data_IF_661855780197
#
_entry.id   IF_661855780197
#
_cell.length_a   1.000
_cell.length_b   1.000
_cell.length_c   1.000
_cell.angle_alpha   90.00
_cell.angle_beta   90.00
_cell.angle_gamma   90.00
#
_symmetry.space_group_name_H-M   'P 1'
#
loop_
_entity.id
_entity.type
_entity.pdbx_description
1 polymer ?
#
# COMPACT_ATOMS: atom_id res chain seq x y z
N UNK A 1 9.08 3.89 8.07
CA UNK A 1 9.40 4.43 6.87
C UNK A 1 9.54 3.10 6.14
N UNK A 2 9.09 2.50 5.43
CA UNK A 2 8.89 1.52 4.19
C UNK A 2 10.41 1.70 3.83
N UNK A 3 11.04 0.05 3.39
CA UNK A 3 12.72 0.03 3.41
C UNK A 3 12.30 -0.87 1.83
N UNK A 4 13.58 -0.98 1.61
CA UNK A 4 13.30 -1.25 -0.36
C UNK A 4 13.08 -3.25 0.11
N UNK A 5 13.39 -3.77 1.36
CA UNK A 5 13.20 -5.01 1.41
C UNK A 5 11.31 -4.57 1.53
N UNK A 6 11.07 -4.27 2.70
CA UNK A 6 9.75 -4.19 2.92
C UNK A 6 8.63 -4.10 1.19
N UNK A 7 9.34 -2.97 0.27
CA UNK A 7 8.78 -2.55 -1.01
C UNK A 7 8.57 -3.89 -1.43
N UNK A 8 9.46 -5.02 -1.52
CA UNK A 8 9.57 -5.99 -2.31
C UNK A 8 8.91 -7.13 -2.09
N UNK A 9 8.16 -6.99 -0.79
CA UNK A 9 7.08 -7.73 -0.21
C UNK A 9 5.96 -7.20 -1.24
N UNK A 10 5.57 -5.81 -0.81
CA UNK A 10 4.13 -5.19 -1.74
C UNK A 10 4.37 -5.56 -3.07
N UNK A 11 5.57 -5.70 -3.75
CA UNK A 11 5.86 -5.82 -5.19
C UNK A 11 5.55 -7.34 -5.73
N UNK A 12 5.85 -8.12 -4.73
CA UNK A 12 5.50 -9.69 -4.59
C UNK A 12 3.83 -10.03 -4.70
N UNK A 13 3.63 -9.56 -3.63
CA UNK A 13 2.15 -9.41 -3.79
C UNK A 13 0.89 -8.45 -4.43
N UNK A 14 1.53 -7.82 -4.74
CA UNK A 14 0.36 -6.56 -6.14
C UNK A 14 0.65 -6.81 -7.63
N UNK A 15 2.17 -7.36 -7.85
CA UNK A 15 2.73 -6.93 -9.18
C UNK A 15 2.57 -8.27 -9.99
N UNK A 16 1.95 -8.32 -10.78
CA UNK A 16 1.59 -9.64 -11.61
C UNK A 16 1.87 -9.37 -12.97
N UNK A 17 3.18 -9.50 -13.48
CA UNK A 17 4.06 -9.53 -14.65
C UNK A 17 4.06 -8.20 -15.35
N UNK A 18 3.74 -7.02 -14.43
CA UNK A 18 3.64 -5.90 -14.89
C UNK A 18 2.15 -5.41 -14.68
N UNK A 19 1.45 -6.33 -14.48
CA UNK A 19 0.22 -5.63 -14.10
C UNK A 19 -0.31 -5.58 -12.17
N UNK A 20 -1.24 -4.89 -12.03
CA UNK A 20 -1.29 -4.54 -10.47
C UNK A 20 -3.15 -5.46 -10.58
N UNK A 21 -2.17 -6.43 -9.53
CA UNK A 21 -3.77 -7.41 -9.31
C UNK A 21 -4.27 -7.51 -10.69
N UNK A 22 -5.80 -7.17 -10.39
CA UNK A 22 -6.68 -7.58 -11.46
C UNK A 22 -7.60 -6.36 -12.50
N UNK A 23 -6.44 -5.18 -11.85
CA UNK A 23 -6.71 -4.33 -12.24
C UNK A 23 -6.84 -3.77 -13.73
N UNK A 24 -7.20 -3.16 -14.73
CA UNK A 24 -7.25 -2.44 -16.15
C UNK A 24 -6.38 -0.85 -15.78
N UNK A 25 -5.55 -0.71 -16.60
CA UNK A 25 -4.81 0.65 -16.84
C UNK A 25 -5.92 1.61 -15.93
N UNK A 26 -7.00 2.33 -16.83
CA UNK A 26 -8.08 2.86 -16.37
C UNK A 26 -8.64 2.61 -15.29
N UNK A 27 -9.19 1.51 -14.62
CA UNK A 27 -9.40 1.19 -13.09
C UNK A 27 -8.11 1.59 -11.96
N UNK A 28 -7.23 0.97 -12.60
CA UNK A 28 -5.96 1.80 -11.58
C UNK A 28 -5.22 2.72 -11.69
N UNK A 29 -5.80 3.57 -12.62
CA UNK A 29 -5.68 4.76 -12.47
C UNK A 29 -6.86 5.78 -11.26
N UNK A 30 -7.90 5.23 -11.65
CA UNK A 30 -9.36 5.64 -11.36
C UNK A 30 -8.84 5.27 -9.14
N UNK A 31 -8.21 3.96 -9.03
CA UNK A 31 -8.08 3.75 -7.88
C UNK A 31 -7.13 4.27 -7.46
N UNK A 32 -6.15 4.59 -7.93
CA UNK A 32 -5.10 5.43 -7.52
C UNK A 32 -5.55 6.72 -7.12
N UNK A 33 -6.18 7.53 -7.98
CA UNK A 33 -6.87 8.97 -8.14
C UNK A 33 -7.68 9.12 -6.61
N UNK A 34 -8.52 8.23 -6.95
CA UNK A 34 -9.12 7.97 -5.46
C UNK A 34 -8.55 8.11 -3.78
N UNK A 35 -7.45 7.28 -3.97
CA UNK A 35 -6.64 6.86 -2.96
C UNK A 35 -5.69 7.79 -2.39
N UNK A 36 -4.97 8.30 -3.46
CA UNK A 36 -3.82 9.40 -2.96
C UNK A 36 -3.95 10.43 -3.96
N UNK A 37 -5.28 11.00 -4.85
CA UNK A 37 -5.40 12.54 -6.22
C UNK A 37 -4.30 12.16 -7.28
N UNK A 38 -3.72 11.02 -7.54
CA UNK A 38 -2.67 10.63 -8.09
C UNK A 38 -3.12 10.14 -9.44
N UNK A 39 -3.54 9.97 -10.91
CA UNK A 39 -3.09 8.62 -11.78
C UNK A 39 -1.98 8.30 -11.98
N UNK A 40 -1.68 7.10 -11.56
CA UNK A 40 0.23 6.43 -11.61
C UNK A 40 0.50 6.32 -13.25
N UNK A 41 -0.50 5.70 -13.73
CA UNK A 41 -0.17 5.49 -15.25
C UNK A 41 0.32 7.14 -16.08
N UNK A 42 -0.74 7.33 -15.59
CA UNK A 42 -0.75 8.73 -16.67
C UNK A 42 -0.04 9.89 -16.29
N UNK A 43 0.43 9.38 -14.75
CA UNK A 43 1.83 10.55 -14.41
C UNK A 43 3.16 9.92 -15.14
N UNK A 44 3.46 8.68 -15.07
CA UNK A 44 4.25 7.95 -15.52
C UNK A 44 4.78 8.02 -16.37
N UNK A 45 3.28 7.44 -17.25
CA UNK A 45 3.38 6.75 -18.30
C UNK A 45 4.61 5.66 -18.72
N UNK A 46 4.50 4.55 -17.82
CA UNK A 46 4.43 3.57 -17.42
C UNK A 46 3.47 2.52 -17.29
N UNK A 47 3.52 1.01 -17.33
CA UNK A 47 2.84 0.15 -16.98
C UNK A 47 2.48 0.33 -15.52
N UNK A 48 1.37 -0.58 -15.11
CA UNK A 48 0.36 -0.02 -13.95
C UNK A 48 1.76 -0.70 -12.58
N UNK A 49 2.68 -1.68 -13.15
CA UNK A 49 3.58 -1.98 -12.29
C UNK A 49 4.51 -1.54 -11.72
N UNK A 50 5.03 -0.84 -13.07
CA UNK A 50 6.21 0.27 -13.09
C UNK A 50 5.76 1.59 -12.56
N UNK A 51 4.90 1.63 -12.94
CA UNK A 51 3.87 2.85 -12.17
C UNK A 51 4.23 3.34 -10.40
N UNK A 52 3.97 2.03 -10.56
CA UNK A 52 3.16 1.53 -8.58
C UNK A 52 4.64 1.66 -8.14
N UNK A 53 5.74 0.87 -8.49
CA UNK A 53 7.04 1.30 -7.88
C UNK A 53 8.19 2.69 -8.26
N UNK A 54 7.28 3.48 -9.12
CA UNK A 54 8.27 4.49 -9.23
C UNK A 54 8.00 5.20 -8.11
N UNK A 55 6.11 5.49 -8.03
CA UNK A 55 5.63 6.34 -7.07
C UNK A 55 5.97 5.77 -5.36
N UNK A 56 6.37 4.36 -5.73
CA UNK A 56 7.25 3.78 -4.21
C UNK A 56 8.28 4.55 -3.85
N UNK A 57 9.02 4.61 -5.09
CA UNK A 57 10.65 5.28 -5.00
C UNK A 57 10.74 6.65 -4.65
N UNK A 58 9.34 7.32 -5.26
CA UNK A 58 9.70 8.58 -4.86
C UNK A 58 9.23 9.60 -4.26
N UNK A 59 7.48 8.93 -3.81
CA UNK A 59 6.29 9.61 -3.48
C UNK A 59 6.52 10.10 -1.79
N UNK A 60 5.85 10.87 -1.14
CA UNK A 60 5.95 11.24 0.13
C UNK A 60 5.52 9.82 1.18
N UNK A 61 6.02 9.53 2.78
CA UNK A 61 5.59 8.50 3.16
C UNK A 61 4.32 8.01 3.12
N UNK A 62 3.79 9.07 3.57
CA UNK A 62 2.18 9.36 4.33
C UNK A 62 1.51 8.64 2.88
N UNK A 63 1.81 8.99 1.68
CA UNK A 63 0.93 8.62 0.20
C UNK A 63 0.89 7.34 0.13
N UNK A 64 2.79 6.64 0.39
CA UNK A 64 2.87 5.82 -0.07
C UNK A 64 1.92 4.52 1.07
N UNK A 65 2.04 4.41 2.34
CA UNK A 65 1.24 4.07 3.38
C UNK A 65 -0.11 4.32 2.58
N UNK A 66 -0.91 5.24 2.17
CA UNK A 66 -2.73 5.46 2.91
C UNK A 66 -2.57 4.52 1.12
N UNK A 67 -1.95 4.36 -0.09
CA UNK A 67 -1.94 3.70 -1.68
C UNK A 67 -2.22 2.06 -1.14
N UNK A 68 -0.43 1.96 -0.39
CA UNK A 68 -0.51 0.49 0.07
C UNK A 68 -1.80 0.08 0.83
N UNK A 69 -1.81 0.79 1.87
CA UNK A 69 -3.33 0.56 2.71
C UNK A 69 -4.67 0.25 2.22
N UNK A 70 -4.94 1.03 0.83
CA UNK A 70 -6.16 0.69 -0.03
C UNK A 70 -5.93 -0.09 -0.63
N UNK A 71 -4.60 -0.80 -1.04
CA UNK A 71 -4.30 -1.83 -2.27
C UNK A 71 -4.66 -3.01 -1.28
N UNK A 72 -3.88 -3.60 0.19
CA UNK A 72 -4.27 -4.25 0.32
C UNK A 72 -5.27 -4.62 1.08
N UNK A 73 -6.64 -3.33 1.26
CA UNK A 73 -7.63 -3.44 1.42
C UNK A 73 -8.74 -3.96 0.05
N UNK A 74 -8.22 -3.37 -1.23
CA UNK A 74 -8.83 -4.09 -1.81
C UNK A 74 -8.29 -5.61 -2.10
N UNK A 75 -7.15 -5.62 -1.60
CA UNK A 75 -7.00 -7.17 -2.02
C UNK A 75 -7.48 -8.13 -0.63
N UNK A 76 -7.52 -7.63 0.41
CA UNK A 76 -8.24 -8.66 1.33
C UNK A 76 -9.85 -9.16 1.15
N UNK A 77 -10.42 -8.24 0.20
CA UNK A 77 -11.85 -8.15 0.03
C UNK A 77 -12.14 -8.82 -1.60
N UNK A 78 -10.94 -8.78 -2.56
CA UNK A 78 -11.39 -9.55 -3.82
C UNK A 78 -10.15 -10.58 -4.26
N UNK A 79 -9.31 -11.22 -3.03
CA UNK A 79 -8.05 -11.74 -3.08
C UNK A 79 -8.59 -13.17 -2.16
N UNK A 80 -9.67 -12.88 -1.57
CA UNK A 80 -9.38 -13.91 -0.02
C UNK A 80 -8.87 -14.95 0.26
N UNK A 81 -8.76 -15.87 -1.37
CA UNK A 81 -8.30 -17.29 -1.14
C UNK A 81 -6.68 -17.20 -1.31
N UNK A 82 -6.17 -16.26 -1.83
CA UNK A 82 -4.84 -15.63 -1.31
C UNK A 82 -4.36 -15.82 -0.66
N UNK A 83 -4.90 -15.24 0.80
CA UNK A 83 -4.76 -14.84 2.17
C UNK A 83 -4.45 -15.97 2.96
N UNK A 84 -5.03 -17.13 2.48
CA UNK A 84 -4.54 -18.28 3.83
C UNK A 84 -3.53 -19.58 1.70
N UNK A 85 -3.72 -18.93 1.56
CA UNK A 85 -3.10 -19.68 -0.01
C UNK A 85 -1.45 -20.01 0.55
N UNK A 86 -0.89 -21.26 0.55
CA UNK A 86 0.42 -21.62 -0.16
C UNK A 86 1.09 -21.72 -1.45
N UNK A 87 0.41 -21.37 -2.42
CA UNK A 87 0.70 -20.65 -3.35
C UNK A 87 1.85 -19.71 -3.92
N UNK A 88 2.85 -20.04 -4.00
CA UNK A 88 4.49 -19.50 -4.10
C UNK A 88 4.08 -18.69 -5.63
N UNK A 89 4.54 -16.64 -4.88
CA UNK A 89 4.34 -15.78 -6.10
C UNK A 89 6.04 -15.95 -6.63
N UNK A 90 5.85 -15.15 -7.93
CA UNK A 90 6.43 -14.89 -8.66
C UNK A 90 8.35 -14.72 -7.63
N UNK A 91 8.54 -14.55 -6.71
CA UNK A 91 9.75 -14.26 -5.81
C UNK A 91 9.85 -15.02 -4.83
N UNK A 92 9.28 -16.81 -5.07
CA UNK A 92 9.25 -18.10 -4.51
C UNK A 92 8.30 -17.91 -2.94
N UNK A 93 7.84 -16.80 -2.31
CA UNK A 93 7.58 -16.92 -0.78
C UNK A 93 5.53 -16.75 -1.48
N UNK A 94 5.30 -18.04 -0.48
CA UNK A 94 4.15 -17.87 -0.21
C UNK A 94 3.08 -16.78 -0.65
N UNK A 95 1.86 -16.65 -1.09
CA UNK A 95 1.37 -15.21 -0.97
C UNK A 95 0.46 -14.67 0.57
N UNK A 96 0.02 -16.38 0.81
CA UNK A 96 -0.78 -16.20 2.51
C UNK A 96 1.10 -15.48 3.28
N UNK A 97 2.13 -15.43 3.32
CA UNK A 97 3.20 -15.26 3.62
C UNK A 97 3.42 -13.31 3.46
N UNK A 98 3.05 -13.05 2.11
CA UNK A 98 3.50 -12.07 1.71
C UNK A 98 2.52 -10.88 2.17
N UNK A 99 0.73 -11.74 2.40
CA UNK A 99 0.22 -10.78 3.08
C UNK A 99 0.50 -10.55 4.62
N UNK A 100 0.79 -11.44 5.29
CA UNK A 100 1.22 -11.27 6.41
C UNK A 100 2.33 -10.11 6.61
N UNK A 101 3.08 -10.40 5.97
CA UNK A 101 4.46 -9.15 5.74
C UNK A 101 3.87 -7.83 5.38
N UNK A 102 3.12 -7.95 4.05
CA UNK A 102 2.39 -6.29 4.43
C UNK A 102 1.84 -5.50 5.03
N UNK A 103 0.83 -6.26 5.33
CA UNK A 103 -0.52 -6.35 6.92
C UNK A 103 0.66 -6.19 7.80
N UNK A 104 1.54 -6.48 7.99
CA UNK A 104 2.05 -5.87 9.54
C UNK A 104 3.07 -4.42 9.25
N UNK A 105 3.63 -4.42 8.20
CA UNK A 105 3.99 -3.03 7.78
C UNK A 105 2.97 -2.37 7.75
N UNK A 106 1.94 -2.54 6.98
CA UNK A 106 1.21 -1.09 7.17
C UNK A 106 0.35 -1.07 8.41
N UNK A 107 -0.09 -1.89 9.48
CA UNK A 107 0.04 -1.38 10.71
C UNK A 107 0.85 -0.86 11.25
N UNK A 108 2.13 -1.12 11.03
CA UNK A 108 2.93 -0.55 11.80
C UNK A 108 3.37 1.18 11.39
N UNK A 109 2.97 1.08 10.26
CA UNK A 109 3.33 2.57 9.34
C UNK A 109 1.98 3.72 9.80
N UNK A 110 1.04 2.97 9.77
CA UNK A 110 0.10 3.47 9.78
C UNK A 110 -0.04 4.39 11.43
N UNK A 111 0.10 3.23 12.32
CA UNK A 111 0.70 3.54 13.93
C UNK A 111 1.69 4.77 13.67
N UNK A 112 2.88 5.08 13.19
CA UNK A 112 3.84 6.20 13.18
C UNK A 112 3.10 7.47 12.48
N UNK A 113 2.52 6.87 11.60
CA UNK A 113 1.71 8.59 10.73
C UNK A 113 0.44 8.76 11.58
N UNK A 114 -0.30 8.18 12.30
CA UNK A 114 -1.25 8.32 13.01
C UNK A 114 -0.71 9.13 14.32
N UNK A 115 0.68 8.89 15.14
CA UNK A 115 1.18 9.44 16.10
C UNK A 115 1.85 10.87 16.11
N UNK A 116 2.12 10.78 14.30
CA UNK A 116 2.70 11.98 14.34
C UNK A 116 1.40 13.13 14.00
N UNK A 117 0.65 12.53 13.99
CA UNK A 117 -0.99 13.32 13.31
C UNK A 117 -1.55 13.46 14.68
N UNK A 118 -1.49 12.45 15.48
CA UNK A 118 -2.69 12.62 17.01
C UNK A 118 -1.85 13.46 18.02
N UNK A 119 0.20 13.29 17.97
CA UNK A 119 1.17 13.84 19.00
C UNK A 119 0.09 15.71 18.87
N UNK A 120 -0.03 16.19 17.56
CA UNK A 120 -0.33 17.79 17.51
C UNK A 120 -1.88 17.83 17.72
N UNK A 121 -2.62 16.63 17.64
CA UNK A 121 -4.18 17.20 17.95
C UNK A 121 -4.28 16.93 19.56
N UNK A 122 -3.71 15.27 20.02
CA UNK A 122 -3.72 15.01 21.82
C UNK A 122 -3.73 16.53 22.36
N UNK A 123 -2.40 17.31 21.72
CA UNK A 123 -1.85 18.35 22.72
C UNK A 123 -3.28 19.36 22.82
N UNK A 124 -4.11 19.37 21.99
CA UNK A 124 -5.21 20.45 21.84
C UNK A 124 -6.22 20.18 22.31
N UNK A 125 -5.98 18.55 22.21
CA UNK A 125 -7.02 17.83 22.91
C UNK A 125 -7.37 17.94 24.43
N UNK A 126 -5.87 17.31 24.74
CA UNK A 126 -6.03 17.28 26.22
C UNK A 126 -5.88 18.84 26.73
N UNK A 127 -5.63 19.92 26.34
CA UNK A 127 -6.24 21.07 26.57
C UNK A 127 -7.71 21.75 26.88
N UNK A 128 -8.79 20.95 25.91
CA UNK A 128 -9.84 20.84 26.18
C UNK A 128 -10.13 19.52 27.40
N UNK A 129 -10.05 19.08 27.44
CA UNK A 129 -10.20 17.88 28.46
C UNK A 129 -9.67 17.19 29.65
N UNK A 130 -8.57 17.61 29.71
CA UNK A 130 -7.74 17.25 30.51
C UNK A 130 -7.59 18.43 31.90
N UNK A 131 -9.14 18.54 32.64
CA UNK A 131 -9.23 19.03 33.48
C UNK A 131 -8.54 18.75 34.70
#
# INVERSE_FOLDING_TARGET
>A
MINNIEKSYFDGLLNRGGYVLDFSTSSFDKFTFESIGVRLCEKYCLSKGKSLNAFMNEGSNEKIVKLLSDFLEYYEVYFQEEISSAEKSYRGMAFSELYKKCKSIILREKEIVTSNICGKIVEDVKEKFSS
#
